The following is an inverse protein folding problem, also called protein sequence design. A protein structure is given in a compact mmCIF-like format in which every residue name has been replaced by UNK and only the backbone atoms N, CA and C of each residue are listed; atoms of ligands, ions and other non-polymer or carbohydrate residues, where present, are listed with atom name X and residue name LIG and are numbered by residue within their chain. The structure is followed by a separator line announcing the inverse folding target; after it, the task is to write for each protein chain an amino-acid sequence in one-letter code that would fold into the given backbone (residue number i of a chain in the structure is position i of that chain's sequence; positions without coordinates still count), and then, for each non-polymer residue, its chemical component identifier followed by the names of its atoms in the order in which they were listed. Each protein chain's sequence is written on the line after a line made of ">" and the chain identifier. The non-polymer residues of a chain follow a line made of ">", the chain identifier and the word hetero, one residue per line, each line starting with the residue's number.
data_IF_474576752932
#
_entry.id   IF_474576752932
#
_cell.length_a   1.000
_cell.length_b   1.000
_cell.length_c   1.000
_cell.angle_alpha   90.00
_cell.angle_beta   90.00
_cell.angle_gamma   90.00
#
_symmetry.space_group_name_H-M   'P 1'
#
loop_
_entity.id
_entity.type
_entity.pdbx_description
1 polymer ?
#
# COMPACT_ATOMS: atom_id res chain seq x y z
N UNK A 1 51.32 -35.15 31.13
CA UNK A 1 49.69 -34.40 30.80
C UNK A 1 50.31 -32.72 30.53
N UNK A 2 49.84 -33.15 29.04
CA UNK A 2 50.70 -31.51 28.49
C UNK A 2 49.02 -31.27 28.33
N UNK A 3 48.34 -30.11 28.98
CA UNK A 3 47.27 -29.19 28.61
C UNK A 3 46.98 -28.49 27.84
N UNK A 4 46.88 -29.28 26.35
CA UNK A 4 46.33 -28.50 25.08
C UNK A 4 45.35 -27.41 25.26
N UNK A 5 46.21 -26.31 25.69
CA UNK A 5 45.42 -24.65 25.71
C UNK A 5 44.98 -24.66 23.95
N UNK A 6 43.39 -24.22 23.68
CA UNK A 6 42.74 -24.09 22.56
C UNK A 6 43.11 -22.93 23.00
N UNK A 7 43.61 -21.84 22.40
CA UNK A 7 43.86 -20.77 21.89
C UNK A 7 42.51 -20.53 21.23
N UNK A 8 41.89 -20.14 21.49
CA UNK A 8 39.97 -19.63 20.81
C UNK A 8 40.70 -18.22 20.24
N UNK A 9 40.47 -18.17 18.83
CA UNK A 9 41.01 -16.91 17.46
C UNK A 9 39.32 -16.41 18.42
N UNK A 10 39.16 -15.49 19.43
CA UNK A 10 38.41 -14.56 19.46
C UNK A 10 39.14 -13.28 18.63
N UNK A 11 38.32 -13.63 17.44
CA UNK A 11 38.21 -12.07 16.59
C UNK A 11 37.31 -11.32 16.83
N UNK A 12 37.98 -10.63 18.08
CA UNK A 12 36.92 -9.19 18.49
C UNK A 12 36.57 -8.17 17.35
N UNK A 13 35.32 -8.46 17.23
CA UNK A 13 34.35 -7.75 16.36
C UNK A 13 34.06 -6.64 17.07
N UNK A 14 34.88 -5.79 17.29
CA UNK A 14 34.77 -4.18 17.98
C UNK A 14 34.05 -3.31 16.82
N UNK A 15 32.75 -3.08 17.66
CA UNK A 15 32.35 -1.74 16.78
C UNK A 15 33.25 -0.75 16.04
N UNK A 16 34.14 -0.37 16.92
CA UNK A 16 35.14 0.50 15.37
C UNK A 16 35.67 -0.17 14.59
N UNK A 17 36.27 -1.61 14.54
CA UNK A 17 36.28 -2.10 13.38
C UNK A 17 35.41 -2.23 12.61
N UNK A 18 34.17 -2.06 12.57
CA UNK A 18 33.45 -2.42 11.84
C UNK A 18 33.15 -1.51 11.56
N UNK A 19 33.22 0.21 11.85
CA UNK A 19 32.75 1.12 11.36
C UNK A 19 33.77 1.46 10.61
N UNK A 20 35.27 1.15 10.88
CA UNK A 20 36.28 1.78 9.67
C UNK A 20 36.10 0.75 8.52
N UNK A 21 35.68 -0.53 8.93
CA UNK A 21 35.45 -0.93 7.68
C UNK A 21 34.75 -0.44 6.59
N UNK A 22 33.67 0.09 7.04
CA UNK A 22 32.21 0.15 6.27
C UNK A 22 32.92 2.07 5.68
N UNK A 23 33.56 2.97 6.37
CA UNK A 23 34.37 4.07 6.06
C UNK A 23 35.24 3.82 4.44
N UNK A 24 36.24 2.31 4.95
CA UNK A 24 36.91 2.08 3.88
C UNK A 24 36.08 1.59 2.21
N UNK A 25 35.34 0.80 2.43
CA UNK A 25 34.59 0.08 1.51
C UNK A 25 32.63 0.95 1.32
N UNK A 26 33.06 2.45 2.09
CA UNK A 26 31.57 3.09 1.34
C UNK A 26 31.43 2.73 0.14
N UNK A 27 31.63 2.83 -0.72
CA UNK A 27 31.29 2.93 -2.53
C UNK A 27 30.88 1.71 -2.57
N UNK A 28 31.51 0.49 -2.00
CA UNK A 28 30.39 -0.55 -2.27
C UNK A 28 29.04 -0.75 -1.54
N UNK A 29 29.13 -0.13 0.00
CA UNK A 29 27.80 0.32 0.41
C UNK A 29 26.83 0.82 -0.59
N UNK A 30 27.34 1.79 -0.83
CA UNK A 30 26.35 2.93 -1.96
C UNK A 30 25.75 2.04 -3.49
N UNK A 31 27.18 1.41 -3.97
CA UNK A 31 26.69 0.67 -5.49
C UNK A 31 26.03 -0.49 -4.93
N UNK A 32 25.68 -1.59 -3.53
CA UNK A 32 24.85 -2.53 -3.57
C UNK A 32 23.73 -1.91 -3.31
N UNK A 33 23.44 -0.75 -2.59
CA UNK A 33 21.96 -0.11 -2.13
C UNK A 33 21.64 0.29 -3.32
N UNK A 34 22.27 1.49 -4.14
CA UNK A 34 21.71 1.47 -5.12
C UNK A 34 21.73 0.77 -6.63
N UNK A 35 21.82 -0.44 -6.57
CA UNK A 35 21.69 -1.42 -7.48
C UNK A 35 20.54 -2.17 -6.99
N UNK A 36 19.91 -2.15 -5.63
CA UNK A 36 18.64 -3.22 -5.14
C UNK A 36 17.47 -2.16 -4.89
N UNK A 37 18.18 -0.78 -4.79
CA UNK A 37 16.52 0.17 -5.02
C UNK A 37 16.58 0.28 -6.66
N UNK A 38 17.31 0.39 -7.62
CA UNK A 38 17.08 0.58 -9.05
C UNK A 38 16.23 -0.93 -8.92
N UNK A 39 16.54 -2.20 -8.94
CA UNK A 39 15.56 -3.20 -9.14
C UNK A 39 14.23 -3.36 -7.96
N UNK A 40 14.41 -2.48 -7.07
CA UNK A 40 13.14 -2.59 -6.30
C UNK A 40 12.00 -1.64 -7.22
N UNK A 41 12.61 -0.53 -7.96
CA UNK A 41 11.86 0.57 -8.51
C UNK A 41 11.20 -0.61 -10.17
N UNK A 42 11.71 -1.08 -10.80
CA UNK A 42 11.62 -1.80 -11.57
C UNK A 42 10.73 -2.90 -11.53
N UNK A 43 11.04 -3.94 -10.17
CA UNK A 43 9.60 -4.63 -9.45
C UNK A 43 8.34 -3.55 -9.32
N UNK A 44 8.78 -2.71 -8.65
CA UNK A 44 7.38 -1.73 -8.56
C UNK A 44 6.78 -1.29 -9.05
N UNK A 45 6.96 -0.95 -10.18
CA UNK A 45 6.73 -0.71 -11.74
C UNK A 45 5.72 -1.70 -12.49
N UNK A 46 6.43 -2.79 -12.84
CA UNK A 46 6.35 -3.90 -13.54
C UNK A 46 5.79 -5.08 -13.54
N UNK A 47 5.70 -5.62 -11.98
CA UNK A 47 5.42 -6.90 -11.76
C UNK A 47 4.69 -6.40 -10.54
N UNK A 48 3.87 -5.45 -10.41
CA UNK A 48 2.90 -5.02 -9.38
C UNK A 48 1.78 -3.97 -9.94
N UNK A 49 0.65 -4.89 -10.21
CA UNK A 49 -0.48 -4.43 -11.23
C UNK A 49 -1.15 -3.34 -10.38
N UNK A 50 -1.15 -1.93 -11.11
CA UNK A 50 -1.80 -0.57 -10.84
C UNK A 50 -3.31 -0.88 -10.52
N UNK A 51 -3.61 -0.60 -8.87
CA UNK A 51 -5.18 -0.30 -8.74
C UNK A 51 -5.46 1.13 -9.25
N UNK A 52 -6.43 1.22 -9.89
CA UNK A 52 -7.52 2.51 -9.96
C UNK A 52 -8.91 2.62 -9.42
N UNK A 53 -8.93 4.14 -9.01
CA UNK A 53 -9.75 3.98 -8.27
C UNK A 53 -10.98 5.38 -8.67
N UNK A 54 -11.64 5.18 -7.83
CA UNK A 54 -13.06 5.90 -7.98
C UNK A 54 -13.87 6.39 -6.94
N UNK A 55 -14.36 7.57 -6.68
CA UNK A 55 -14.91 7.40 -5.10
C UNK A 55 -16.30 8.55 -5.81
N UNK A 56 -17.50 8.00 -5.21
CA UNK A 56 -18.90 8.63 -5.63
C UNK A 56 -19.44 8.96 -3.92
N UNK A 57 -20.55 9.86 -3.92
CA UNK A 57 -21.88 9.80 -2.84
C UNK A 57 -23.23 9.64 -3.00
N UNK A 58 -23.39 9.07 -2.49
CA UNK A 58 -25.10 8.83 -2.09
C UNK A 58 -25.50 9.21 -0.79
N UNK A 59 -26.74 10.16 -0.79
CA UNK A 59 -27.46 10.78 0.44
C UNK A 59 -28.62 9.59 0.27
N UNK A 60 -29.06 9.10 1.66
CA UNK A 60 -30.51 8.64 1.97
C UNK A 60 -31.37 9.41 2.43
N UNK A 61 -32.66 9.58 2.11
CA UNK A 61 -34.05 10.58 2.72
C UNK A 61 -34.63 9.73 2.92
N UNK A 62 -35.49 9.47 4.53
CA UNK A 62 -36.43 9.43 4.53
C UNK A 62 -37.90 10.24 3.61
N UNK A 63 -38.44 9.67 2.73
CA UNK A 63 -39.49 10.28 2.06
C UNK A 63 -40.62 10.37 3.18
N UNK A 64 -41.39 11.78 3.47
CA UNK A 64 -42.37 11.62 3.84
C UNK A 64 -43.70 12.26 3.71
N UNK A 65 -44.69 11.55 2.94
CA UNK A 65 -46.11 12.04 2.32
C UNK A 65 -46.67 13.18 3.09
N UNK A 66 -46.99 13.45 2.20
CA UNK A 66 -48.07 14.85 2.89
C UNK A 66 -48.61 14.83 3.89
N UNK A 67 -49.63 13.39 4.04
CA UNK A 67 -50.28 13.07 4.96
C UNK A 67 -49.45 12.54 5.91
N UNK A 68 -48.46 12.38 6.50
CA UNK A 68 -47.83 12.25 7.33
C UNK A 68 -46.66 13.24 7.90
N UNK A 69 -46.49 14.14 7.10
CA UNK A 69 -45.66 15.03 7.42
C UNK A 69 -45.58 15.88 8.60
N UNK A 70 -46.89 16.20 9.17
CA UNK A 70 -47.50 16.40 10.57
C UNK A 70 -47.46 15.62 11.72
N UNK A 71 -47.55 14.41 11.13
CA UNK A 71 -47.36 13.47 12.15
C UNK A 71 -46.16 13.08 12.58
N UNK A 72 -45.10 12.94 11.72
CA UNK A 72 -43.38 12.69 11.94
C UNK A 72 -42.47 13.73 12.24
N UNK A 73 -42.05 14.21 13.08
CA UNK A 73 -40.98 15.06 13.50
C UNK A 73 -40.10 15.19 12.83
N UNK A 74 -39.44 16.45 12.47
CA UNK A 74 -37.85 16.58 11.82
C UNK A 74 -36.60 15.91 12.38
N UNK A 75 -36.79 15.46 13.43
CA UNK A 75 -35.69 14.44 14.13
C UNK A 75 -36.02 13.26 13.92
N UNK A 76 -37.33 12.57 13.71
CA UNK A 76 -37.28 11.19 13.62
C UNK A 76 -37.48 11.13 12.25
N UNK A 77 -37.72 11.75 11.33
CA UNK A 77 -37.59 11.63 9.96
C UNK A 77 -35.76 11.37 9.60
N UNK A 78 -35.04 12.33 10.05
CA UNK A 78 -33.87 12.27 10.37
C UNK A 78 -32.89 10.90 10.94
N UNK A 79 -33.53 10.77 12.11
CA UNK A 79 -33.10 9.33 12.60
C UNK A 79 -33.39 8.32 11.75
N UNK A 80 -34.65 7.70 11.13
CA UNK A 80 -35.29 6.98 9.94
C UNK A 80 -34.16 7.12 8.94
N UNK A 81 -33.65 8.04 8.36
CA UNK A 81 -32.73 8.44 7.09
C UNK A 81 -31.52 7.87 7.54
N UNK A 82 -30.86 8.18 8.64
CA UNK A 82 -30.00 7.29 8.93
C UNK A 82 -29.71 5.92 9.48
N UNK A 83 -31.10 5.19 9.75
CA UNK A 83 -31.37 4.08 9.48
C UNK A 83 -30.88 3.15 8.48
N UNK A 84 -32.20 3.98 6.97
CA UNK A 84 -32.27 3.24 6.08
C UNK A 84 -30.82 3.54 5.12
N UNK A 85 -29.76 4.70 5.59
CA UNK A 85 -28.30 4.95 5.09
C UNK A 85 -27.81 4.00 5.19
N UNK A 86 -27.37 3.04 6.40
CA UNK A 86 -26.79 2.36 7.46
C UNK A 86 -28.02 1.51 6.24
N UNK A 87 -28.93 0.69 6.16
CA UNK A 87 -29.55 -0.58 5.47
C UNK A 87 -29.23 -0.64 4.06
N UNK A 88 -29.20 0.58 3.49
CA UNK A 88 -28.80 0.84 2.00
C UNK A 88 -26.82 -0.20 1.74
N UNK A 89 -26.27 1.25 2.68
CA UNK A 89 -24.74 0.39 3.09
C UNK A 89 -24.55 -0.92 3.12
N UNK A 90 -25.07 -1.45 4.08
CA UNK A 90 -24.47 -2.79 4.45
C UNK A 90 -25.52 -3.77 3.56
N UNK A 91 -26.68 -3.90 3.58
CA UNK A 91 -27.49 -4.86 2.85
C UNK A 91 -28.09 -4.70 1.52
N UNK A 92 -27.99 -3.36 0.90
CA UNK A 92 -28.06 -3.51 -0.67
C UNK A 92 -26.96 -3.18 -1.47
N UNK A 93 -25.71 -1.98 -1.26
CA UNK A 93 -24.93 -1.48 -2.26
C UNK A 93 -24.05 -3.10 -2.47
N UNK A 94 -23.59 -3.77 -1.64
CA UNK A 94 -23.33 -5.29 -2.16
C UNK A 94 -23.80 -6.23 -2.08
N UNK A 95 -25.23 -6.08 -2.45
CA UNK A 95 -25.89 -7.26 -2.30
C UNK A 95 -25.83 -8.00 -4.02
N UNK A 96 -25.88 -9.60 -3.75
CA UNK A 96 -25.61 -10.14 -5.22
C UNK A 96 -26.90 -9.52 -6.01
N UNK A 97 -27.94 -8.88 -5.97
CA UNK A 97 -28.55 -8.26 -6.75
C UNK A 97 -28.41 -7.13 -7.62
N UNK A 98 -28.07 -6.27 -6.98
CA UNK A 98 -27.20 -5.53 -7.64
C UNK A 98 -26.27 -5.46 -8.22
N UNK A 99 -25.07 -5.90 -8.09
CA UNK A 99 -23.94 -6.44 -8.49
C UNK A 99 -23.82 -7.26 -9.38
N UNK A 100 -24.97 -8.15 -9.74
CA UNK A 100 -25.28 -9.05 -11.04
C UNK A 100 -26.11 -8.25 -12.01
N UNK A 101 -26.84 -7.49 -11.74
CA UNK A 101 -27.59 -6.33 -12.74
C UNK A 101 -26.58 -4.73 -13.22
N UNK A 102 -25.30 -4.64 -12.18
CA UNK A 102 -24.40 -3.74 -12.56
C UNK A 102 -23.55 -4.46 -13.67
N UNK A 103 -23.00 -5.95 -13.17
CA UNK A 103 -22.44 -6.66 -14.14
C UNK A 103 -22.57 -6.39 -15.49
N UNK A 104 -24.35 -6.76 -15.84
CA UNK A 104 -24.53 -7.42 -16.90
C UNK A 104 -24.76 -6.11 -17.54
N UNK A 105 -25.33 -4.68 -16.82
CA UNK A 105 -24.82 -3.62 -18.04
C UNK A 105 -23.67 -3.01 -18.03
N UNK A 106 -23.07 -2.90 -17.42
CA UNK A 106 -20.90 -2.83 -17.47
C UNK A 106 -20.95 -3.83 -19.17
N UNK A 107 -21.54 -4.93 -19.17
CA UNK A 107 -21.24 -5.84 -20.47
C UNK A 107 -21.79 -5.71 -21.42
N UNK A 108 -23.20 -4.99 -21.56
CA UNK A 108 -23.78 -4.69 -22.28
C UNK A 108 -23.71 -3.28 -22.90
N UNK A 109 -23.02 -2.17 -21.89
CA UNK A 109 -23.36 -1.10 -22.44
C UNK A 109 -22.10 -0.53 -22.62
N UNK A 110 -20.93 -0.98 -21.63
CA UNK A 110 -19.49 -0.73 -21.72
C UNK A 110 -18.63 -1.73 -22.23
N UNK A 111 -19.11 -2.83 -22.33
CA UNK A 111 -18.18 -3.72 -23.23
C UNK A 111 -17.21 -4.23 -22.03
N UNK A 112 -17.41 -4.37 -20.61
CA UNK A 112 -16.63 -4.36 -19.63
C UNK A 112 -17.21 -5.42 -18.86
N UNK A 113 -16.77 -6.48 -19.12
CA UNK A 113 -16.81 -8.19 -18.50
C UNK A 113 -16.17 -8.46 -17.11
N UNK A 114 -16.78 -7.76 -16.03
CA UNK A 114 -16.49 -7.75 -14.97
C UNK A 114 -17.33 -8.74 -14.03
N UNK A 115 -16.51 -9.73 -12.96
CA UNK A 115 -17.96 -10.72 -12.31
C UNK A 115 -18.33 -10.13 -11.04
N UNK A 116 -19.61 -10.70 -10.75
CA UNK A 116 -20.01 -9.59 -9.48
C UNK A 116 -19.14 -9.95 -7.84
N UNK A 117 -18.33 -10.94 -8.58
CA UNK A 117 -17.60 -11.16 -6.92
C UNK A 117 -16.26 -9.98 -6.77
N UNK A 118 -15.87 -9.85 -8.12
CA UNK A 118 -14.46 -8.60 -8.47
C UNK A 118 -15.13 -7.22 -7.97
N UNK A 119 -16.53 -6.97 -8.48
CA UNK A 119 -17.27 -5.83 -8.39
C UNK A 119 -17.15 -5.85 -6.69
N UNK A 120 -17.79 -6.95 -5.99
CA UNK A 120 -18.26 -6.74 -4.41
C UNK A 120 -16.73 -6.90 -3.55
N UNK A 121 -15.34 -7.25 -4.39
CA UNK A 121 -14.78 -7.37 -3.50
C UNK A 121 -13.41 -5.89 -3.77
N UNK A 122 -14.12 -5.05 -4.62
CA UNK A 122 -13.59 -3.68 -5.24
C UNK A 122 -13.90 -2.90 -4.79
N UNK A 123 -15.05 -2.89 -3.94
CA UNK A 123 -16.34 -2.26 -3.17
C UNK A 123 -16.15 -1.40 -1.50
N UNK A 124 -15.78 -0.37 -1.78
CA UNK A 124 -15.46 0.16 -0.38
C UNK A 124 -17.02 1.12 -0.28
N UNK A 125 -17.63 0.97 0.67
CA UNK A 125 -18.43 1.87 1.46
C UNK A 125 -18.39 2.01 3.03
N UNK A 126 -18.93 3.64 3.26
CA UNK A 126 -19.25 3.78 4.79
C UNK A 126 -20.11 4.71 4.54
N UNK A 127 -21.19 4.74 5.87
CA UNK A 127 -21.69 6.02 6.16
C UNK A 127 -20.79 7.08 6.91
N UNK A 128 -21.40 8.37 6.43
CA UNK A 128 -20.22 9.71 7.03
C UNK A 128 -21.09 9.86 8.46
N UNK A 129 -19.84 9.77 9.32
CA UNK A 129 -20.36 9.54 10.73
C UNK A 129 -20.95 11.05 11.14
N UNK A 130 -20.52 12.31 10.51
CA UNK A 130 -20.93 13.77 10.66
C UNK A 130 -22.53 14.25 10.39
N UNK A 131 -22.42 13.33 8.99
CA UNK A 131 -24.08 13.51 8.28
C UNK A 131 -25.09 12.26 8.19
N UNK A 132 -24.61 11.51 8.94
CA UNK A 132 -25.25 10.18 9.25
C UNK A 132 -26.27 9.28 8.07
N UNK A 133 -26.58 10.52 6.53
CA UNK A 133 -27.39 10.03 5.95
C UNK A 133 -26.57 9.82 4.55
N UNK A 134 -25.08 10.58 4.46
CA UNK A 134 -24.25 10.40 3.03
C UNK A 134 -23.53 9.01 2.98
N UNK A 135 -23.72 7.87 2.17
CA UNK A 135 -22.99 6.86 2.10
C UNK A 135 -21.83 7.42 0.84
N UNK A 136 -20.41 7.39 1.86
CA UNK A 136 -19.18 7.17 0.64
C UNK A 136 -19.15 6.25 -0.26
N UNK A 137 -18.70 5.91 -1.28
CA UNK A 137 -18.75 4.68 -2.19
C UNK A 137 -17.06 5.22 -2.44
N UNK A 138 -16.97 4.04 -2.39
CA UNK A 138 -15.00 3.67 -3.12
C UNK A 138 -15.27 2.43 -4.03
N UNK A 139 -14.88 2.47 -5.33
CA UNK A 139 -14.21 1.55 -6.13
C UNK A 139 -13.28 1.29 -6.69
N UNK A 140 -12.30 0.17 -5.75
CA UNK A 140 -10.88 -0.01 -6.80
C UNK A 140 -9.86 -1.40 -7.32
N UNK A 141 -9.84 -1.24 -8.60
CA UNK A 141 -9.95 -2.44 -9.09
C UNK A 141 -8.48 -2.06 -10.09
N UNK A 142 -8.30 -3.38 -10.98
CA UNK A 142 -7.47 -3.12 -12.23
C UNK A 142 -7.96 -2.91 -13.62
N UNK A 143 -9.34 -2.35 -13.27
CA UNK A 143 -9.73 -1.94 -14.48
C UNK A 143 -9.29 -0.16 -14.71
N UNK A 144 -8.93 0.12 -15.66
CA UNK A 144 -8.57 1.68 -15.55
C UNK A 144 -10.29 2.93 -15.77
N UNK A 145 -11.31 2.34 -16.06
CA UNK A 145 -12.77 2.40 -16.08
C UNK A 145 -13.73 2.29 -14.73
N UNK A 146 -12.84 2.52 -13.60
CA UNK A 146 -13.14 2.48 -12.16
C UNK A 146 -14.43 3.49 -11.51
N UNK A 147 -14.28 4.46 -12.25
CA UNK A 147 -15.17 5.83 -12.56
C UNK A 147 -16.63 5.55 -13.65
N UNK A 148 -16.58 4.71 -14.48
CA UNK A 148 -17.71 4.45 -14.61
C UNK A 148 -18.64 3.10 -14.18
N UNK A 149 -17.32 1.88 -13.81
CA UNK A 149 -17.74 0.75 -12.99
C UNK A 149 -18.43 1.53 -11.69
N UNK A 150 -17.89 1.94 -11.18
CA UNK A 150 -18.37 2.77 -9.95
C UNK A 150 -20.01 3.52 -10.45
N UNK A 151 -19.88 4.46 -10.98
CA UNK A 151 -21.08 5.03 -11.87
C UNK A 151 -22.65 4.13 -11.83
N UNK A 152 -22.21 2.91 -12.98
CA UNK A 152 -23.28 1.60 -13.03
C UNK A 152 -23.80 1.12 -11.99
N UNK A 153 -22.45 0.68 -10.87
CA UNK A 153 -23.21 0.48 -9.75
C UNK A 153 -23.70 1.29 -8.75
N UNK A 154 -23.85 2.70 -8.54
CA UNK A 154 -24.52 3.40 -8.41
C UNK A 154 -26.03 3.95 -8.62
N UNK A 155 -25.96 3.82 -9.91
CA UNK A 155 -27.18 4.16 -11.20
C UNK A 155 -27.91 2.86 -10.73
N UNK A 156 -27.31 1.81 -10.91
CA UNK A 156 -28.22 0.92 -10.61
C UNK A 156 -28.86 -0.10 -9.13
N UNK A 157 -28.41 0.83 -8.01
CA UNK A 157 -28.87 0.63 -6.92
C UNK A 157 -30.15 1.74 -7.00
N UNK A 158 -30.04 3.13 -7.42
CA UNK A 158 -30.82 3.60 -7.27
C UNK A 158 -32.05 3.13 -8.13
N UNK A 159 -31.89 2.79 -9.59
CA UNK A 159 -33.06 2.04 -10.67
C UNK A 159 -33.32 1.13 -9.88
N UNK A 160 -32.90 0.15 -9.24
CA UNK A 160 -33.39 -0.64 -8.42
C UNK A 160 -34.10 -0.61 -7.30
N UNK A 161 -33.67 0.74 -6.42
CA UNK A 161 -34.67 0.82 -5.45
C UNK A 161 -35.95 1.88 -6.00
N UNK A 162 -36.15 2.06 -6.55
CA UNK A 162 -36.95 3.23 -7.27
C UNK A 162 -37.89 1.96 -8.30
N UNK A 163 -37.57 0.88 -8.21
CA UNK A 163 -38.62 -0.07 -9.12
C UNK A 163 -39.79 -0.07 -8.60
N UNK A 164 -40.92 0.14 -9.16
CA UNK A 164 -42.60 0.03 -9.26
C UNK A 164 -43.04 -1.66 -9.74
N UNK A 165 -44.40 -1.46 -8.62
CA UNK A 165 -45.11 -3.05 -8.70
C UNK A 165 -45.94 -2.08 -10.04
N UNK A 166 -47.18 -2.95 -10.28
CA UNK A 166 -47.80 -3.01 -11.29
C UNK A 166 -48.92 -2.20 -10.53
N UNK A 167 -49.01 -1.85 -9.45
CA UNK A 167 -50.16 -0.64 -8.57
C UNK A 167 -49.23 0.68 -8.36
N UNK A 168 -47.89 0.71 -8.78
CA UNK A 168 -47.95 2.09 -8.92
C UNK A 168 -46.76 2.12 -7.67
N UNK A 169 -47.04 1.30 -6.45
CA UNK A 169 -46.44 1.28 -5.41
C UNK A 169 -44.62 0.76 -5.26
N UNK A 170 -43.69 1.40 -4.49
CA UNK A 170 -42.49 1.05 -4.74
C UNK A 170 -42.32 -0.25 -4.40
N UNK A 171 -41.32 -1.37 -4.56
CA UNK A 171 -40.91 -2.80 -4.69
C UNK A 171 -40.36 -2.35 -3.08
N UNK A 172 -39.65 -1.61 -3.12
CA UNK A 172 -39.19 -1.08 -1.52
C UNK A 172 -39.84 -0.14 -0.89
N UNK A 173 -41.18 -0.42 -0.48
CA UNK A 173 -41.75 0.56 0.05
C UNK A 173 -40.84 2.04 1.17
N UNK A 174 -40.33 1.40 1.65
CA UNK A 174 -39.40 2.03 3.06
C UNK A 174 -38.20 2.92 2.18
N UNK A 175 -37.59 2.20 0.91
CA UNK A 175 -36.32 2.87 -0.03
C UNK A 175 -36.97 3.29 -1.24
N UNK A 176 -37.75 3.41 -1.50
CA UNK A 176 -38.13 3.58 -2.90
C UNK A 176 -38.22 5.59 -2.82
N UNK A 177 -37.46 5.94 -3.87
CA UNK A 177 -37.06 7.30 -3.94
C UNK A 177 -35.81 7.92 -2.85
N UNK A 178 -35.83 6.88 -1.86
CA UNK A 178 -34.94 7.59 -1.13
C UNK A 178 -33.45 7.69 -0.89
N UNK A 179 -33.10 6.90 -2.19
CA UNK A 179 -31.62 7.16 -2.18
C UNK A 179 -31.53 8.19 -3.68
N UNK A 180 -30.37 8.98 -3.99
CA UNK A 180 -30.06 9.83 -4.48
C UNK A 180 -28.57 10.35 -4.68
N UNK A 181 -27.81 9.88 -5.81
CA UNK A 181 -26.38 10.27 -6.26
C UNK A 181 -26.28 11.48 -5.98
N UNK A 182 -25.65 12.08 -5.06
CA UNK A 182 -25.26 13.71 -4.56
C UNK A 182 -23.73 14.05 -5.19
N UNK A 183 -22.66 13.01 -5.36
CA UNK A 183 -21.74 13.35 -5.92
C UNK A 183 -21.07 12.22 -7.50
N UNK A 184 -21.25 12.34 -8.45
CA UNK A 184 -21.07 11.33 -9.56
C UNK A 184 -19.33 10.94 -8.92
N UNK A 185 -19.12 9.79 -9.97
CA UNK A 185 -17.97 9.05 -9.26
C UNK A 185 -16.70 10.11 -9.97
N UNK A 186 -15.99 10.21 -8.84
CA UNK A 186 -14.67 11.19 -9.33
C UNK A 186 -13.65 10.59 -10.03
N UNK A 187 -13.14 11.75 -11.07
CA UNK A 187 -12.08 10.96 -11.88
C UNK A 187 -11.50 10.05 -11.16
N UNK A 188 -10.83 8.74 -12.07
CA UNK A 188 -9.94 7.99 -11.84
C UNK A 188 -8.55 8.21 -11.04
N UNK A 189 -8.54 7.68 -10.13
CA UNK A 189 -6.98 7.99 -9.80
C UNK A 189 -6.08 6.02 -9.31
N UNK A 190 -5.03 6.89 -9.97
CA UNK A 190 -3.93 5.62 -9.76
C UNK A 190 -2.98 5.64 -8.55
N UNK A 191 -3.24 4.19 -8.32
CA UNK A 191 -1.78 4.38 -6.96
C UNK A 191 -0.27 3.90 -7.93
N UNK A 192 -0.26 3.93 -9.06
CA UNK A 192 1.62 3.54 -10.06
C UNK A 192 2.75 4.00 -8.92
N UNK A 193 2.10 5.57 -9.42
CA UNK A 193 3.63 6.74 -8.50
C UNK A 193 3.82 6.07 -6.69
N UNK A 194 2.57 5.64 -6.21
CA UNK A 194 2.66 5.36 -4.88
C UNK A 194 3.56 4.23 -4.35
N UNK A 195 2.91 2.97 -5.66
CA UNK A 195 3.73 1.82 -5.58
C UNK A 195 5.34 1.86 -5.61
N UNK A 196 5.78 2.22 -6.61
CA UNK A 196 6.85 2.50 -7.11
C UNK A 196 7.96 2.77 -6.40
N UNK A 197 7.50 3.87 -5.42
CA UNK A 197 8.34 4.87 -4.26
C UNK A 197 7.83 4.12 -2.85
N UNK A 198 7.09 3.06 -2.68
CA UNK A 198 7.09 2.46 -1.91
C UNK A 198 8.28 1.25 -1.96
N UNK A 199 8.19 0.28 -3.01
CA UNK A 199 9.06 -0.18 -3.41
C UNK A 199 10.73 0.19 -3.34
N UNK A 200 11.05 1.43 -3.90
CA UNK A 200 12.23 1.77 -3.52
C UNK A 200 12.53 2.08 -2.34
N UNK A 201 11.50 2.44 -1.27
CA UNK A 201 11.62 2.73 -0.17
C UNK A 201 12.34 1.23 0.48
N UNK A 202 11.37 0.47 0.47
CA UNK A 202 11.95 -1.06 0.75
C UNK A 202 12.96 -2.11 0.75
N UNK A 203 13.10 -1.41 -0.58
CA UNK A 203 14.86 -2.53 -1.21
C UNK A 203 15.75 -1.51 -0.81
N UNK A 204 15.57 0.16 -0.56
CA UNK A 204 16.68 0.93 -0.47
C UNK A 204 16.77 0.34 1.25
N UNK A 205 16.23 0.25 2.23
CA UNK A 205 16.80 -0.97 2.99
C UNK A 205 17.18 -1.91 3.37
N UNK A 206 16.63 -3.07 2.24
CA UNK A 206 16.93 -3.79 1.91
C UNK A 206 18.68 -4.22 1.73
N UNK A 207 18.58 -3.40 0.64
CA UNK A 207 19.81 -2.31 0.36
C UNK A 207 21.10 -2.13 1.63
N UNK A 208 20.50 -1.97 2.32
CA UNK A 208 21.94 -1.29 3.60
C UNK A 208 22.27 -2.59 4.31
N UNK A 209 21.00 -3.19 4.75
CA UNK A 209 21.03 -4.28 5.57
C UNK A 209 21.76 -5.33 4.74
N UNK A 210 21.49 -5.76 3.90
CA UNK A 210 22.72 -6.68 2.74
C UNK A 210 24.00 -6.30 2.43
N UNK A 211 24.28 -4.65 2.15
CA UNK A 211 25.28 -4.06 2.75
C UNK A 211 26.38 -4.44 3.54
N UNK A 212 25.61 -4.51 4.54
CA UNK A 212 26.05 -4.73 6.09
C UNK A 212 26.46 -5.56 6.59
N UNK A 213 25.85 -7.00 6.42
CA UNK A 213 26.29 -8.21 6.06
C UNK A 213 27.46 -8.42 5.34
N UNK A 214 27.67 -7.90 4.04
CA UNK A 214 28.73 -8.01 2.83
C UNK A 214 29.95 -7.78 3.73
N UNK A 215 29.53 -6.23 4.45
CA UNK A 215 30.76 -5.80 5.30
C UNK A 215 31.88 -6.84 6.35
N UNK A 216 29.83 -6.89 7.19
CA UNK A 216 30.29 -8.40 7.88
C UNK A 216 31.77 -9.33 7.73
N UNK A 217 30.94 -9.78 6.77
CA UNK A 217 31.61 -11.46 6.07
C UNK A 217 32.73 -11.00 5.38
N UNK A 218 33.54 -9.65 5.28
CA UNK A 218 34.57 -9.05 4.22
C UNK A 218 35.61 -8.68 5.68
N UNK A 219 34.62 -8.18 6.53
CA UNK A 219 36.08 -8.41 8.15
C UNK A 219 36.22 -9.40 8.33
N UNK A 220 35.30 -10.48 8.44
CA UNK A 220 35.23 -11.75 8.93
C UNK A 220 36.32 -12.75 8.04
N UNK A 221 36.37 -12.69 6.96
CA UNK A 221 37.27 -12.95 6.20
C UNK A 221 38.70 -12.66 5.72
N UNK A 222 38.67 -11.00 6.55
CA UNK A 222 40.05 -10.12 6.18
C UNK A 222 41.42 -10.85 7.22
N UNK A 223 41.91 -11.79 6.71
CA UNK A 223 43.21 -12.53 7.76
C UNK A 223 44.09 -11.63 7.41
N UNK A 224 44.14 -10.20 7.06
CA UNK A 224 45.20 -9.49 7.38
C UNK A 224 45.34 -8.69 8.48
N UNK A 225 46.95 -8.63 8.80
CA UNK A 225 47.49 -7.97 10.20
C UNK A 225 47.16 -6.94 10.11
N UNK A 226 47.26 -6.08 10.64
CA UNK A 226 46.45 -4.58 10.68
C UNK A 226 47.19 -3.38 11.56
N UNK A 227 47.73 -3.91 12.55
CA UNK A 227 48.63 -3.47 13.52
C UNK A 227 49.56 -4.55 14.19
N UNK A 228 50.96 -3.84 14.09
CA UNK A 228 52.01 -4.24 14.40
C UNK A 228 52.01 -5.21 15.61
N UNK A 229 51.23 -4.65 16.35
CA UNK A 229 51.23 -5.52 17.92
C UNK A 229 50.42 -6.75 17.59
N UNK A 230 49.29 -6.83 16.78
CA UNK A 230 48.21 -8.04 16.20
C UNK A 230 48.72 -9.02 15.38
N UNK A 231 50.04 -8.77 14.85
CA UNK A 231 51.13 -9.33 14.35
C UNK A 231 51.90 -10.43 15.10
N UNK A 232 52.65 -9.95 16.29
CA UNK A 232 53.01 -10.19 17.26
C UNK A 232 52.63 -10.60 18.23
N UNK A 233 51.26 -10.66 18.45
CA UNK A 233 50.43 -11.20 19.60
C UNK A 233 50.29 -12.92 18.93
N UNK A 234 50.11 -12.31 17.39
CA UNK A 234 49.08 -13.77 16.94
C UNK A 234 50.74 -14.58 16.20
N UNK A 235 51.39 -14.21 16.21
CA UNK A 235 52.42 -14.83 15.50
C UNK A 235 53.56 -15.38 16.60
N UNK A 236 53.67 -14.77 17.52
CA UNK A 236 54.88 -14.68 18.74
C UNK A 236 56.55 -14.30 18.32
N UNK A 237 56.18 -13.71 17.45
CA UNK A 237 57.77 -12.90 16.24
C UNK A 237 57.42 -11.30 16.17
N UNK A 238 58.34 -10.83 17.08
CA UNK A 238 58.88 -9.36 17.29
C UNK A 238 59.01 -8.76 16.06
N UNK A 239 57.94 -7.72 15.62
CA UNK A 239 58.38 -7.05 14.39
C UNK A 239 59.50 -6.17 14.43
N UNK A 240 60.72 -6.29 14.00
CA UNK A 240 61.87 -5.34 13.94
C UNK A 240 62.37 -3.90 13.28
N UNK A 241 61.20 -3.95 12.48
CA UNK A 241 60.89 -2.95 11.22
C UNK A 241 59.71 -2.71 11.40
N UNK A 242 58.53 -1.69 10.89
CA UNK A 242 57.60 -1.42 9.68
C UNK A 242 57.93 -0.35 8.91
N UNK A 243 57.90 -1.31 7.49
CA UNK A 243 57.90 -0.37 6.24
C UNK A 243 56.67 0.40 6.21
N UNK A 244 56.41 1.78 6.18
CA UNK A 244 56.03 3.00 6.10
C UNK A 244 55.74 2.82 4.46
N UNK A 245 54.25 2.88 4.06
CA UNK A 245 53.44 2.37 3.00
C UNK A 245 54.76 3.52 1.92
N UNK A 246 55.63 3.80 1.44
CA UNK A 246 56.14 4.87 0.66
C UNK A 246 55.83 5.36 -0.52
N UNK A 247 54.23 4.66 -0.95
CA UNK A 247 53.16 5.18 -2.31
C UNK A 247 53.03 6.39 -1.54
N UNK A 248 53.37 7.45 -2.41
CA UNK A 248 53.19 9.04 -2.74
C UNK A 248 53.42 9.69 -1.69
N UNK A 249 54.63 10.17 -1.38
CA UNK A 249 55.01 11.08 -1.44
C UNK A 249 55.12 11.91 -2.80
N UNK A 250 54.35 12.14 -3.54
CA UNK A 250 54.07 12.82 -4.60
C UNK A 250 54.29 14.42 -4.40
N UNK A 251 55.34 14.47 -5.02
CA UNK A 251 56.21 15.52 -5.56
C UNK A 251 54.90 17.18 -5.52
N UNK A 252 55.32 17.45 -4.26
CA UNK A 252 55.05 19.40 -4.04
C UNK A 252 56.37 19.55 -4.74
N UNK A 253 56.61 19.93 -5.46
CA UNK A 253 57.61 20.58 -6.35
C UNK A 253 57.19 21.19 -7.60
N UNK A 254 56.73 22.54 -7.35
CA UNK A 254 56.95 23.74 -8.36
C UNK A 254 55.29 24.24 -8.30
#
# INVERSE_FOLDING_TARGET
>A
MEEIVCNEKESQLTIGALLDAAKRRIGLILAITLFLTVVGGIVGKFFVKTKYTSTGEAIVMMIVSDDDANKISSTTAYQNSVYLAETVNTSFLKSDLILKKASETLKKDHNIDIKPEKLKSGLTSSVDSNRGIAISVKFSSTYEAADVILGTILDTLVEELNTKREDGSYEWELLGNSVRITSSPSRVTNDSSSKVIKFLVIFFVIGLVVSAIVIVIGVLLDDTYKTKEQFEKDTGIDVLATLENIALAKEKTE
#
